data_IF_249658733771
#
_entry.id   IF_249658733771
#
_cell.length_a   1.000
_cell.length_b   1.000
_cell.length_c   1.000
_cell.angle_alpha   90.00
_cell.angle_beta   90.00
_cell.angle_gamma   90.00
#
_symmetry.space_group_name_H-M   'P 1'
#
loop_
_entity.id
_entity.type
_entity.pdbx_description
1 polymer ?
#
# COMPACT_ATOMS: atom_id res chain seq x y z
N UNK A 1 4.51 8.69 -40.11
CA UNK A 1 4.86 7.53 -39.45
C UNK A 1 3.97 7.67 -37.95
N UNK A 2 2.62 7.44 -38.26
CA UNK A 2 1.70 7.88 -36.76
C UNK A 2 1.80 6.69 -35.68
N UNK A 3 1.97 7.00 -34.77
CA UNK A 3 1.81 6.09 -33.81
C UNK A 3 0.80 6.18 -33.43
N UNK A 4 -0.38 5.36 -33.94
CA UNK A 4 -1.82 5.32 -32.78
C UNK A 4 -1.32 4.24 -31.12
N UNK A 5 -1.81 5.29 -30.36
CA UNK A 5 -1.74 4.58 -28.88
C UNK A 5 -2.98 3.56 -28.70
N UNK A 6 -2.85 2.45 -29.06
CA UNK A 6 -4.06 1.61 -28.92
C UNK A 6 -4.75 1.84 -26.88
N UNK A 7 -5.84 2.50 -26.88
CA UNK A 7 -6.51 2.69 -25.29
C UNK A 7 -7.31 1.94 -25.07
N UNK A 8 -6.47 0.93 -25.32
CA UNK A 8 -6.72 -0.57 -24.50
C UNK A 8 -6.09 -0.62 -23.17
N UNK A 9 -7.37 -0.71 -22.18
CA UNK A 9 -7.07 -1.25 -20.77
C UNK A 9 -6.72 -0.13 -19.84
N UNK A 10 -7.21 1.19 -19.87
CA UNK A 10 -7.35 2.07 -18.69
C UNK A 10 -8.35 1.12 -17.25
N UNK A 11 -9.23 0.49 -17.65
CA UNK A 11 -10.30 0.63 -16.73
C UNK A 11 -10.09 -0.58 -15.75
N UNK A 12 -9.12 -1.30 -15.82
CA UNK A 12 -9.17 -2.98 -14.87
C UNK A 12 -8.20 -2.74 -14.04
N UNK A 13 -7.13 -1.96 -14.34
CA UNK A 13 -6.45 -1.44 -13.52
C UNK A 13 -5.78 -0.76 -12.26
N UNK A 14 -7.14 0.00 -11.69
CA UNK A 14 -6.93 0.80 -10.82
C UNK A 14 -6.74 1.04 -9.77
N UNK A 15 -7.01 -0.08 -8.74
CA UNK A 15 -6.55 -0.54 -7.77
C UNK A 15 -5.77 -0.69 -7.34
N UNK A 16 -5.15 -2.15 -8.60
CA UNK A 16 -3.43 -2.58 -8.51
C UNK A 16 -2.64 -0.80 -8.21
N UNK A 17 -3.07 -0.12 -9.15
CA UNK A 17 -1.81 1.17 -9.00
C UNK A 17 -2.00 2.18 -8.52
N UNK A 18 -2.68 2.05 -7.27
CA UNK A 18 -3.28 2.97 -6.19
C UNK A 18 -2.70 2.48 -4.80
N UNK A 19 -2.81 1.14 -4.62
CA UNK A 19 -2.05 0.54 -3.74
C UNK A 19 -0.27 0.53 -3.96
N UNK A 20 -0.03 0.24 -5.12
CA UNK A 20 1.62 0.94 -5.59
C UNK A 20 2.09 1.93 -5.44
N UNK A 21 1.22 2.80 -5.62
CA UNK A 21 1.28 4.58 -5.08
C UNK A 21 2.12 4.48 -3.69
N UNK A 22 0.28 4.60 -3.04
CA UNK A 22 0.68 4.28 -1.48
C UNK A 22 1.69 3.78 -0.62
N UNK A 23 2.27 2.57 -1.32
CA UNK A 23 3.76 1.79 -0.93
C UNK A 23 4.86 2.67 -1.26
N UNK A 24 4.84 2.93 -2.11
CA UNK A 24 6.33 3.77 -2.54
C UNK A 24 6.35 4.92 -2.05
N UNK A 25 4.85 5.68 -1.74
CA UNK A 25 4.95 7.11 -0.67
C UNK A 25 5.38 6.67 0.51
N UNK A 26 4.93 5.96 1.10
CA UNK A 26 4.75 5.38 2.23
C UNK A 26 6.62 5.23 2.27
N UNK A 27 7.50 3.94 1.19
CA UNK A 27 8.44 4.05 1.66
C UNK A 27 9.48 4.88 1.39
N UNK A 28 9.03 6.39 0.35
CA UNK A 28 9.64 7.20 0.64
C UNK A 28 9.92 8.27 1.78
N UNK A 29 8.92 8.36 2.59
CA UNK A 29 8.38 9.08 3.25
C UNK A 29 9.67 8.44 4.94
N UNK A 30 9.19 6.95 4.92
CA UNK A 30 9.85 6.08 5.83
C UNK A 30 11.46 6.43 6.19
N UNK A 31 11.88 6.19 4.04
CA UNK A 31 13.30 6.33 4.03
C UNK A 31 14.29 7.75 4.51
N UNK A 32 13.53 8.66 4.33
CA UNK A 32 13.46 10.04 4.73
C UNK A 32 13.73 10.32 6.36
N UNK A 33 13.18 9.37 6.56
CA UNK A 33 13.16 9.59 8.47
C UNK A 33 13.96 8.27 8.59
N UNK A 34 15.35 7.78 8.18
CA UNK A 34 16.22 6.86 8.19
C UNK A 34 15.89 5.36 8.92
N UNK A 35 14.71 4.72 8.40
CA UNK A 35 14.18 3.86 8.41
C UNK A 35 15.35 2.90 7.28
N UNK A 36 15.42 1.39 7.26
CA UNK A 36 15.58 0.53 6.52
C UNK A 36 14.51 0.01 6.05
N UNK A 37 14.52 -0.48 4.63
CA UNK A 37 13.00 -0.39 3.88
C UNK A 37 13.42 -2.25 3.21
N UNK A 38 12.57 -3.26 3.77
CA UNK A 38 12.47 -4.70 3.38
C UNK A 38 11.58 -5.24 2.70
N UNK A 39 11.70 -5.27 1.10
CA UNK A 39 10.51 -5.91 0.90
C UNK A 39 10.31 -7.72 0.27
N UNK A 40 9.41 -8.22 0.54
CA UNK A 40 9.54 -9.28 -0.08
C UNK A 40 9.50 -9.59 -1.57
N UNK A 41 10.56 -10.26 -1.51
CA UNK A 41 11.10 -10.52 -3.11
C UNK A 41 9.82 -11.83 -3.61
N UNK A 42 9.96 -12.92 -3.33
CA UNK A 42 9.63 -14.24 -3.66
C UNK A 42 8.03 -14.66 -3.45
N UNK A 43 7.32 -13.36 -2.39
CA UNK A 43 6.24 -13.93 -1.60
C UNK A 43 5.19 -12.51 -1.99
N UNK A 44 4.32 -13.39 -2.59
CA UNK A 44 2.68 -12.08 -3.44
C UNK A 44 1.85 -11.93 -2.34
N UNK A 45 1.03 -12.81 -1.44
CA UNK A 45 0.18 -12.90 -0.70
C UNK A 45 0.55 -13.22 1.09
N UNK A 46 1.18 -12.33 1.28
CA UNK A 46 1.30 -11.51 2.64
C UNK A 46 0.18 -10.44 3.25
N UNK A 47 0.17 -10.58 4.39
CA UNK A 47 -0.99 -9.06 5.31
C UNK A 47 -0.38 -8.10 5.33
N UNK A 48 1.17 -7.72 4.24
CA UNK A 48 1.42 -6.71 4.48
C UNK A 48 2.42 -6.28 3.71
N UNK A 49 2.90 -5.35 3.43
CA UNK A 49 3.38 -4.61 1.78
C UNK A 49 4.68 -4.89 1.81
N UNK A 50 5.68 -4.33 3.00
CA UNK A 50 7.06 -4.36 3.32
C UNK A 50 7.13 -4.33 4.61
N UNK A 51 8.39 -4.62 4.96
CA UNK A 51 9.10 -4.48 6.97
C UNK A 51 9.67 -2.90 6.96
N UNK A 52 9.80 -2.53 7.95
CA UNK A 52 11.33 -1.45 8.16
C UNK A 52 11.18 -1.73 9.10
N UNK A 53 12.79 -1.42 9.32
CA UNK A 53 13.94 -1.66 10.24
C UNK A 53 14.59 -0.18 11.03
N UNK A 54 14.43 -0.01 11.94
CA UNK A 54 15.19 0.89 12.84
C UNK A 54 15.45 0.51 14.43
N UNK A 55 16.67 0.99 15.25
CA UNK A 55 16.39 1.37 16.60
C UNK A 55 16.59 -0.73 16.91
N UNK A 56 16.78 -1.39 16.22
CA UNK A 56 17.05 -2.83 16.41
C UNK A 56 15.67 -3.50 16.63
N UNK A 57 14.63 -2.85 16.03
CA UNK A 57 12.99 -3.21 15.59
C UNK A 57 12.69 -3.31 14.18
N UNK A 58 11.56 -4.48 14.10
CA UNK A 58 11.28 -4.68 12.99
C UNK A 58 9.91 -4.32 13.26
N UNK A 59 9.20 -3.51 11.50
CA UNK A 59 7.54 -3.26 11.64
C UNK A 59 7.25 -3.57 10.23
N UNK A 60 6.20 -4.95 10.60
CA UNK A 60 5.17 -4.96 9.27
C UNK A 60 4.49 -3.79 8.46
N UNK A 61 4.20 -3.28 7.35
CA UNK A 61 3.61 -2.50 7.24
C UNK A 61 2.56 -2.92 6.27
N UNK A 62 1.30 -2.16 6.54
CA UNK A 62 0.40 -2.35 5.06
C UNK A 62 0.07 -0.91 4.80
N UNK A 63 0.82 -0.72 3.10
CA UNK A 63 0.07 0.43 2.76
C UNK A 63 -1.02 0.89 2.38
N UNK A 64 -2.23 1.40 2.20
CA UNK A 64 -3.27 1.72 2.23
C UNK A 64 -3.65 3.25 1.50
N UNK A 65 -3.89 3.09 -0.02
CA UNK A 65 -4.41 4.53 -0.42
C UNK A 65 -5.71 4.79 -0.01
N UNK A 66 -6.33 6.17 0.18
CA UNK A 66 -7.16 6.61 1.11
C UNK A 66 -7.96 7.82 0.06
N UNK A 67 -8.40 7.67 -0.78
CA UNK A 67 -8.54 9.03 -1.77
C UNK A 67 -9.85 9.90 -1.22
N UNK A 68 -11.06 9.15 -0.50
CA UNK A 68 -11.54 9.78 -0.26
C UNK A 68 -11.59 9.92 1.22
N UNK A 69 -10.61 9.99 2.21
CA UNK A 69 -10.43 10.35 3.57
C UNK A 69 -10.84 9.15 4.23
N UNK A 70 -11.11 8.06 3.42
CA UNK A 70 -12.03 6.64 4.67
C UNK A 70 -10.63 5.55 4.40
N UNK A 71 -10.09 5.49 5.82
CA UNK A 71 -9.08 4.23 6.09
C UNK A 71 -10.31 2.93 6.82
N UNK A 72 -10.34 2.13 5.64
CA UNK A 72 -11.03 0.91 5.76
C UNK A 72 -9.99 0.24 6.15
N UNK A 73 -9.91 -0.62 7.56
CA UNK A 73 -9.22 -1.71 8.19
C UNK A 73 -9.95 -3.22 7.62
N UNK A 74 -9.78 -3.18 6.32
CA UNK A 74 -10.02 -4.47 5.87
C UNK A 74 -9.45 -4.48 4.17
N UNK A 75 -9.17 -5.39 3.80
CA UNK A 75 -8.89 -5.52 2.32
C UNK A 75 -9.99 -6.19 1.25
N UNK A 76 -10.74 -5.69 1.14
CA UNK A 76 -12.20 -5.85 0.08
C UNK A 76 -11.58 -5.96 -1.30
N UNK A 77 -10.99 -7.34 -1.46
CA UNK A 77 -10.62 -7.69 -2.81
C UNK A 77 -11.96 -7.80 -4.19
N UNK A 78 -12.27 -7.35 -5.23
CA UNK A 78 -13.35 -7.73 -5.73
C UNK A 78 -12.83 -8.07 -6.94
N UNK A 79 -12.86 -9.80 -7.09
CA UNK A 79 -12.67 -10.49 -8.46
C UNK A 79 -13.95 -10.40 -9.01
N UNK A 80 -13.35 -10.61 -10.25
CA UNK A 80 -14.94 -10.55 -11.32
C UNK A 80 -15.92 -11.35 -11.10
N UNK A 81 -15.78 -12.35 -9.94
CA UNK A 81 -17.21 -13.16 -9.97
C UNK A 81 -17.20 -13.69 -8.28
N UNK A 82 -16.17 -12.96 -7.27
CA UNK A 82 -16.45 -12.98 -6.20
C UNK A 82 -16.36 -11.91 -5.04
N UNK A 83 -16.87 -11.10 -3.55
CA UNK A 83 -16.29 -9.89 -3.08
C UNK A 83 -15.21 -11.40 -2.23
N UNK A 84 -14.04 -11.20 -2.25
CA UNK A 84 -13.56 -11.91 -1.06
C UNK A 84 -12.75 -10.29 0.17
N UNK A 85 -13.66 -10.53 1.25
CA UNK A 85 -13.44 -9.83 2.05
C UNK A 85 -12.66 -10.63 3.62
N UNK A 86 -11.42 -10.41 3.46
CA UNK A 86 -10.38 -10.99 4.29
C UNK A 86 -10.39 -9.91 5.34
N UNK A 87 -10.39 -10.04 6.44
CA UNK A 87 -10.66 -9.21 7.91
C UNK A 87 -8.89 -9.71 8.20
N UNK A 88 -8.42 -8.49 8.28
CA UNK A 88 -7.21 -8.89 9.42
C UNK A 88 -7.46 -9.07 10.80
N UNK A 89 -6.38 -10.13 11.03
CA UNK A 89 -5.68 -10.20 12.43
C UNK A 89 -4.88 -10.04 13.14
N UNK A 90 -4.72 -9.60 14.48
CA UNK A 90 -4.39 -8.32 15.31
C UNK A 90 -2.57 -8.78 15.00
N UNK A 91 -2.00 -9.81 14.39
CA UNK A 91 -0.56 -9.83 14.28
C UNK A 91 -0.08 -9.73 12.72
N UNK A 92 -1.55 -9.52 11.89
CA UNK A 92 -0.99 -9.73 10.62
C UNK A 92 0.06 -8.82 10.06
N UNK A 93 -0.06 -6.94 10.75
CA UNK A 93 0.78 -6.15 10.64
C UNK A 93 0.72 -5.36 11.89
N UNK A 94 1.51 -4.19 12.02
CA UNK A 94 2.07 -3.70 12.86
C UNK A 94 1.55 -2.32 12.44
N UNK A 95 1.68 -1.70 11.29
CA UNK A 95 1.23 -0.36 10.96
C UNK A 95 0.55 -0.23 9.91
N UNK A 96 -0.89 0.68 9.67
CA UNK A 96 -1.12 0.79 8.55
C UNK A 96 -0.52 2.00 8.21
N UNK A 97 -0.40 2.14 6.66
CA UNK A 97 0.80 3.95 6.09
C UNK A 97 -0.53 3.98 5.14
N UNK A 98 -1.07 5.00 5.66
CA UNK A 98 -2.16 6.03 4.57
C UNK A 98 -1.73 6.81 4.05
N UNK A 99 -1.64 6.83 2.33
CA UNK A 99 -1.73 7.81 1.63
C UNK A 99 -3.21 8.41 1.40
N UNK A 100 -2.86 9.88 1.25
CA UNK A 100 -3.81 10.56 1.03
C UNK A 100 -3.51 11.81 -0.17
N UNK A 101 -4.33 11.01 -1.03
CA UNK A 101 -3.61 12.02 -2.67
C UNK A 101 -4.28 13.47 -2.31
N UNK A 102 -5.02 14.81 -1.83
CA UNK A 102 -5.34 15.65 -1.53
C UNK A 102 -5.09 16.53 -0.02
N UNK A 103 -4.35 15.57 0.51
CA UNK A 103 -3.21 16.46 1.22
C UNK A 103 -1.73 15.91 1.29
N UNK A 104 -1.10 17.07 1.43
CA UNK A 104 0.17 16.27 1.48
C UNK A 104 0.92 15.86 2.49
N UNK A 105 0.80 14.36 2.34
CA UNK A 105 0.85 13.58 3.60
C UNK A 105 2.14 13.57 3.71
N UNK A 106 2.74 13.89 5.14
CA UNK A 106 3.78 13.58 5.94
C UNK A 106 3.26 12.88 7.18
N UNK A 107 3.60 11.59 6.98
CA UNK A 107 3.24 10.35 7.68
C UNK A 107 3.69 10.78 9.42
N UNK A 108 2.72 11.63 10.40
CA UNK A 108 2.85 12.29 11.50
C UNK A 108 2.91 10.84 12.94
N UNK A 109 2.77 9.82 12.59
CA UNK A 109 2.87 9.23 14.06
C UNK A 109 3.09 7.55 13.91
N UNK A 110 4.46 7.36 14.01
CA UNK A 110 4.82 5.81 14.38
C UNK A 110 4.28 5.92 16.40
N UNK A 111 2.91 5.57 16.48
CA UNK A 111 2.84 5.54 17.91
C UNK A 111 3.00 4.26 18.68
#
# INVERSE_FOLDING_TARGET
MQLSLVEGSLVLHHTKNKGDIAAIKAIADLTFKGYLILTPVICEHLSFDFVVYKDDKFYKIQAKYAGDNRVVNQTICVDKNSINEKKYKVNDFEFDAVYLPDVEVSISSIY
#
